data_IF_449195529352
#
_entry.id   IF_449195529352
#
_cell.length_a   1.000
_cell.length_b   1.000
_cell.length_c   1.000
_cell.angle_alpha   90.00
_cell.angle_beta   90.00
_cell.angle_gamma   90.00
#
_symmetry.space_group_name_H-M   'P 1'
#
loop_
_entity.id
_entity.type
_entity.pdbx_description
1 polymer ?
#
# COMPACT_ATOMS: atom_id res chain seq x y z
N UNK A 1 7.85 -16.09 -10.79
CA UNK A 1 6.78 -15.42 -11.38
C UNK A 1 6.74 -13.92 -10.43
N UNK A 2 6.87 -13.07 -11.17
CA UNK A 2 6.42 -11.29 -10.01
C UNK A 2 5.23 -11.56 -10.20
N UNK A 3 4.95 -11.30 -9.29
CA UNK A 3 3.18 -10.29 -8.63
C UNK A 3 3.19 -9.17 -9.07
N UNK A 4 2.07 -8.39 -9.40
CA UNK A 4 1.45 -7.15 -9.71
C UNK A 4 0.38 -7.09 -9.03
N UNK A 5 0.02 -5.74 -8.05
CA UNK A 5 -1.12 -5.55 -7.60
C UNK A 5 -2.10 -4.35 -9.04
N UNK A 6 -3.00 -4.53 -8.67
CA UNK A 6 -3.79 -3.62 -9.73
C UNK A 6 -4.60 -3.13 -9.05
N UNK A 7 -4.96 -1.71 -8.88
CA UNK A 7 -5.77 -0.77 -7.66
C UNK A 7 -6.49 0.05 -8.61
N UNK A 8 -7.90 -0.22 -8.59
CA UNK A 8 -8.83 0.03 -9.62
C UNK A 8 -9.61 1.18 -8.91
N UNK A 9 -9.44 2.53 -8.89
CA UNK A 9 -10.24 3.13 -7.98
C UNK A 9 -11.98 3.67 -8.64
N UNK A 10 -12.70 4.20 -7.52
CA UNK A 10 -14.09 4.24 -8.02
C UNK A 10 -14.39 5.56 -9.08
N UNK A 11 -13.57 6.40 -9.07
CA UNK A 11 -13.56 7.72 -9.69
C UNK A 11 -13.09 7.48 -11.32
N UNK A 12 -12.60 6.19 -11.65
CA UNK A 12 -11.88 6.13 -12.66
C UNK A 12 -10.01 5.88 -12.42
N UNK A 13 -9.16 5.13 -12.82
CA UNK A 13 -7.75 5.88 -13.05
C UNK A 13 -7.70 3.79 -12.48
N UNK A 14 -6.48 3.51 -13.14
CA UNK A 14 -5.60 2.50 -12.44
C UNK A 14 -4.47 2.60 -12.14
N UNK A 15 -3.89 2.06 -10.66
CA UNK A 15 -2.83 2.08 -10.34
C UNK A 15 -1.97 0.63 -9.87
N UNK A 16 -0.61 0.25 -11.00
CA UNK A 16 -0.02 -0.50 -10.95
C UNK A 16 1.11 -0.71 -10.27
N UNK A 17 1.45 -1.64 -9.55
CA UNK A 17 2.42 -1.73 -8.27
C UNK A 17 3.30 -3.22 -8.59
N UNK A 18 4.40 -3.34 -9.12
CA UNK A 18 5.12 -4.10 -8.45
C UNK A 18 4.98 -4.27 -7.22
N UNK A 19 5.16 -5.71 -6.78
CA UNK A 19 4.98 -6.27 -5.36
C UNK A 19 6.76 -7.17 -5.15
N UNK A 20 7.21 -6.76 -4.35
CA UNK A 20 8.41 -7.43 -3.80
C UNK A 20 8.49 -8.77 -2.98
N UNK A 21 7.84 -9.64 -3.38
CA UNK A 21 7.70 -10.96 -2.45
C UNK A 21 9.23 -11.53 -2.14
N UNK A 22 10.25 -11.12 -2.90
CA UNK A 22 11.28 -11.66 -2.47
C UNK A 22 11.99 -10.88 -1.25
N UNK A 23 11.86 -9.70 -0.79
CA UNK A 23 12.31 -8.86 0.00
C UNK A 23 11.50 -8.66 1.51
N UNK A 24 9.86 -8.71 1.01
CA UNK A 24 8.90 -8.84 1.81
C UNK A 24 7.76 -10.30 1.46
N UNK A 25 8.55 -11.26 1.68
CA UNK A 25 7.39 -12.16 1.51
C UNK A 25 6.23 -12.36 2.21
N UNK A 26 6.27 -12.03 3.37
CA UNK A 26 4.97 -12.18 4.09
C UNK A 26 4.40 -11.06 3.84
N UNK A 27 4.84 -10.08 4.01
CA UNK A 27 3.89 -9.05 4.12
C UNK A 27 3.48 -8.72 2.43
N UNK A 28 3.90 -9.21 1.29
CA UNK A 28 3.07 -9.58 0.09
C UNK A 28 1.90 -10.64 0.39
N UNK A 29 2.67 -11.54 1.05
CA UNK A 29 1.55 -12.78 1.20
C UNK A 29 0.62 -12.32 1.97
N UNK A 30 0.08 -11.06 2.96
CA UNK A 30 -0.33 -10.43 3.52
C UNK A 30 -1.22 -9.90 3.09
N UNK A 31 -0.78 -9.06 1.84
CA UNK A 31 -1.75 -8.01 1.08
C UNK A 31 -2.35 -8.62 -0.09
N UNK A 32 -1.54 -9.99 -1.05
CA UNK A 32 -2.35 -10.66 -1.39
C UNK A 32 -3.44 -11.04 -0.79
N UNK A 33 -3.55 -12.06 0.49
CA UNK A 33 -4.31 -12.59 1.12
C UNK A 33 -5.75 -11.61 1.07
N UNK A 34 -5.42 -10.63 1.42
CA UNK A 34 -6.73 -9.32 2.07
C UNK A 34 -7.05 -8.98 0.25
N UNK A 35 -6.67 -9.05 -0.67
CA UNK A 35 -6.62 -8.36 -1.55
C UNK A 35 -7.95 -9.05 -2.00
N UNK A 36 -7.04 -10.31 -2.27
CA UNK A 36 -8.20 -11.76 -3.19
C UNK A 36 -9.49 -11.96 -2.54
N UNK A 37 -9.58 -11.90 -0.93
CA UNK A 37 -10.57 -12.03 -0.29
C UNK A 37 -11.70 -10.89 -0.17
N UNK A 38 -11.12 -10.01 -0.96
CA UNK A 38 -12.07 -8.93 -1.33
C UNK A 38 -12.19 -7.53 -0.27
N UNK A 39 -11.20 -7.86 0.93
CA UNK A 39 -10.76 -6.75 1.92
C UNK A 39 -11.05 -5.51 1.39
N UNK A 40 -9.93 -4.70 0.49
CA UNK A 40 -9.91 -3.30 0.14
C UNK A 40 -10.88 -3.17 -0.59
N UNK A 41 -12.11 -3.97 -1.14
CA UNK A 41 -12.55 -3.25 -2.10
C UNK A 41 -13.71 -2.55 -1.16
N UNK A 42 -13.44 -1.13 -1.38
CA UNK A 42 -14.80 -0.01 -1.07
C UNK A 42 -13.92 0.36 0.05
N UNK A 43 -12.45 0.09 0.50
CA UNK A 43 -11.61 1.68 1.49
C UNK A 43 -11.21 2.37 0.92
N UNK A 44 -10.88 3.26 1.51
CA UNK A 44 -10.75 4.48 1.27
C UNK A 44 -9.06 5.16 1.33
N UNK A 45 -8.65 5.94 0.36
CA UNK A 45 -7.19 6.51 0.97
C UNK A 45 -7.55 7.63 2.18
N UNK A 46 -7.88 7.19 3.23
CA UNK A 46 -8.31 8.25 3.78
C UNK A 46 -7.41 9.07 4.54
N UNK A 47 -6.22 9.43 3.97
CA UNK A 47 -5.03 10.46 4.40
C UNK A 47 -4.28 10.47 3.41
N UNK A 48 -4.46 11.71 2.71
CA UNK A 48 -3.49 11.84 1.46
C UNK A 48 -2.70 13.36 1.43
N UNK A 49 -1.67 13.38 1.95
CA UNK A 49 -0.60 14.58 2.30
C UNK A 49 0.25 14.89 0.86
N UNK A 50 -0.19 15.79 0.41
CA UNK A 50 0.80 16.43 -0.81
C UNK A 50 2.18 16.46 -0.47
N UNK A 51 3.29 15.89 -1.35
CA UNK A 51 4.34 15.94 -1.08
C UNK A 51 4.76 14.87 -0.39
N UNK A 52 4.05 13.70 0.48
CA UNK A 52 4.19 13.11 1.87
C UNK A 52 3.70 11.64 1.07
N UNK A 53 2.55 11.45 1.53
CA UNK A 53 2.15 10.14 0.77
C UNK A 53 0.32 10.24 1.55
N UNK A 54 0.15 8.82 0.15
CA UNK A 54 -1.27 8.56 0.05
C UNK A 54 -1.28 7.05 0.72
N UNK A 55 -2.23 7.35 1.78
CA UNK A 55 -2.57 6.22 2.71
C UNK A 55 -3.60 5.70 2.68
N UNK A 56 -3.75 4.55 2.39
CA UNK A 56 -4.88 3.48 2.52
C UNK A 56 -4.79 2.69 3.17
N UNK A 57 -6.26 1.39 3.16
CA UNK A 57 -6.54 0.10 3.67
C UNK A 57 -7.03 0.35 5.09
N UNK A 58 -7.46 1.08 5.79
CA UNK A 58 -8.15 0.74 6.94
C UNK A 58 -9.64 0.48 7.18
N UNK A 59 -10.19 -0.48 7.88
CA UNK A 59 -11.38 -0.84 7.28
C UNK A 59 -12.31 -0.29 7.43
N UNK A 60 -12.20 0.88 8.86
CA UNK A 60 -13.04 1.74 8.91
C UNK A 60 -12.89 3.61 8.67
N UNK A 61 -11.68 3.43 8.15
CA UNK A 61 -11.30 4.33 7.39
C UNK A 61 -10.43 5.97 8.46
N UNK A 62 -10.33 5.32 9.87
CA UNK A 62 -9.70 6.29 10.84
C UNK A 62 -8.00 6.60 10.76
N UNK A 63 -8.01 5.41 10.28
CA UNK A 63 -6.43 5.28 10.35
C UNK A 63 -6.24 4.32 11.81
N UNK A 64 -6.93 3.42 12.24
CA UNK A 64 -7.05 3.13 13.84
C UNK A 64 -7.78 1.45 13.42
N UNK A 65 -7.84 1.22 12.66
CA UNK A 65 -8.21 -0.14 12.39
C UNK A 65 -7.56 -1.22 11.14
N UNK A 66 -8.03 -2.39 11.43
CA UNK A 66 -6.92 -3.19 10.84
C UNK A 66 -7.63 -4.59 10.36
N UNK A 67 -6.97 -5.54 9.72
CA UNK A 67 -7.68 -7.12 9.56
C UNK A 67 -7.96 -8.14 10.93
N UNK A 68 -7.65 -7.20 12.20
CA UNK A 68 -7.95 -8.31 13.20
C UNK A 68 -6.41 -8.90 13.64
N UNK A 69 -5.87 -8.74 12.87
CA UNK A 69 -4.02 -9.21 13.45
C UNK A 69 -3.38 -8.14 12.87
N UNK A 70 -1.83 -9.01 13.18
CA UNK A 70 -0.55 -7.77 13.17
C UNK A 70 0.36 -8.70 12.42
N UNK A 71 0.97 -8.08 11.73
CA UNK A 71 2.45 -9.31 11.37
C UNK A 71 3.66 -8.39 11.01
N UNK A 72 4.76 -8.98 11.52
CA UNK A 72 5.92 -8.56 11.77
C UNK A 72 6.51 -7.75 10.11
N UNK A 73 7.10 -6.24 11.20
CA UNK A 73 8.36 -5.46 9.84
C UNK A 73 8.86 -7.36 8.92
N UNK A 74 9.17 -6.43 8.12
CA UNK A 74 10.37 -7.17 7.02
C UNK A 74 11.19 -5.84 6.43
N UNK A 75 12.15 -5.48 7.27
CA UNK A 75 12.80 -4.74 6.84
C UNK A 75 13.86 -4.93 5.42
N UNK A 76 13.99 -4.40 4.46
CA UNK A 76 15.00 -4.57 3.38
C UNK A 76 15.60 -3.61 2.75
N UNK A 77 16.75 -3.20 2.35
CA UNK A 77 17.30 -2.13 1.37
C UNK A 77 16.60 -1.42 0.21
N UNK A 78 15.58 -1.48 0.19
CA UNK A 78 14.43 -0.78 -1.03
C UNK A 78 14.48 0.29 0.03
N UNK A 79 14.32 1.65 -0.56
CA UNK A 79 14.35 2.93 -0.16
C UNK A 79 13.07 3.41 -0.43
N UNK A 80 12.46 4.56 0.65
CA UNK A 80 11.43 5.55 0.04
C UNK A 80 11.61 6.19 -0.96
N UNK A 81 11.17 5.67 -1.77
CA UNK A 81 11.43 6.86 -3.31
C UNK A 81 9.82 7.04 -4.00
N UNK A 82 9.77 8.39 -4.41
CA UNK A 82 8.33 8.64 -5.37
C UNK A 82 7.69 6.93 -6.54
N UNK A 83 6.76 6.89 -5.37
CA UNK A 83 5.59 5.51 -5.96
C UNK A 83 6.15 4.39 -5.46
N UNK A 84 6.83 4.35 -3.61
CA UNK A 84 7.40 3.49 -3.26
C UNK A 84 6.13 3.04 -2.68
N UNK A 85 5.97 1.70 -2.24
CA UNK A 85 4.48 1.03 -1.44
C UNK A 85 5.21 0.16 -0.33
N UNK A 86 4.88 1.24 0.77
CA UNK A 86 4.87 0.61 2.12
C UNK A 86 3.88 0.46 3.29
N UNK A 87 4.36 -0.39 4.15
CA UNK A 87 3.67 -0.67 4.86
C UNK A 87 3.72 -0.14 6.19
N UNK A 88 1.99 0.91 6.44
CA UNK A 88 2.15 1.76 7.47
C UNK A 88 1.66 1.06 8.55
N UNK A 89 2.18 1.57 9.83
CA UNK A 89 2.61 0.72 11.37
C UNK A 89 2.70 1.93 12.36
N UNK A 90 1.68 1.80 13.78
CA UNK A 90 2.11 2.13 15.12
C UNK A 90 3.11 1.70 15.97
N UNK A 91 4.27 1.26 14.83
CA UNK A 91 5.63 0.89 16.10
C UNK A 91 5.91 -0.55 14.91
N UNK A 92 7.40 -1.02 15.72
CA UNK A 92 7.87 -2.20 14.63
C UNK A 92 6.28 -3.52 15.24
N UNK A 93 6.39 -3.91 14.32
CA UNK A 93 5.40 -5.17 13.95
C UNK A 93 3.83 -5.14 14.78
N UNK A 94 3.65 -3.75 14.06
CA UNK A 94 1.94 -3.51 14.24
C UNK A 94 1.29 -3.08 12.80
N UNK A 95 2.17 -3.63 11.63
CA UNK A 95 1.49 -3.97 10.65
C UNK A 95 0.61 -4.50 10.28
N UNK A 96 -0.71 -4.41 9.29
CA UNK A 96 -2.05 -5.48 9.16
C UNK A 96 -2.39 -4.62 7.87
N UNK A 97 -3.41 -3.91 7.49
CA UNK A 97 -3.75 -3.61 6.25
C UNK A 97 -3.40 -2.41 5.62
N UNK A 98 -2.65 -1.31 6.76
CA UNK A 98 -2.82 -0.15 5.85
C UNK A 98 -1.71 -0.06 5.27
N UNK A 99 -1.73 0.70 4.43
CA UNK A 99 -0.47 0.80 3.14
C UNK A 99 0.02 2.03 2.79
N UNK A 100 0.78 2.71 2.34
CA UNK A 100 0.88 3.87 1.82
C UNK A 100 2.00 4.02 0.45
N UNK A 101 1.76 5.21 -0.48
CA UNK A 101 2.74 5.14 -1.65
C UNK A 101 3.09 6.58 -1.07
N UNK A 102 4.61 6.48 -1.68
CA UNK A 102 5.24 8.24 -1.41
C UNK A 102 4.56 8.76 -2.63
N UNK A 103 4.79 10.06 -2.45
CA UNK A 103 4.63 11.27 -3.71
C UNK A 103 6.26 11.88 -3.70
N UNK A 104 7.25 11.56 -3.14
CA UNK A 104 8.47 11.76 -3.23
C UNK A 104 9.26 11.15 -1.91
N UNK A 105 10.50 11.05 -2.46
CA UNK A 105 11.16 10.52 -1.94
C UNK A 105 11.35 10.90 -0.03
N UNK A 106 11.33 9.56 0.69
CA UNK A 106 10.85 9.86 2.66
C UNK A 106 12.19 9.09 3.28
N UNK A 107 13.71 9.77 3.25
CA UNK A 107 14.62 9.26 3.47
C UNK A 107 14.75 8.13 5.32
N UNK A 108 13.84 9.46 6.02
CA UNK A 108 13.43 8.90 7.08
C UNK A 108 12.75 7.84 7.63
N UNK A 109 12.05 7.61 6.69
CA UNK A 109 11.13 6.24 6.91
C UNK A 109 12.05 5.00 6.54
N UNK A 110 13.41 4.80 5.98
CA UNK A 110 13.92 3.74 5.04
C UNK A 110 14.62 3.17 6.82
N UNK A 111 14.60 1.82 6.49
CA UNK A 111 14.70 0.91 7.55
C UNK A 111 13.63 0.88 8.98
N UNK A 112 12.95 1.61 8.83
CA UNK A 112 11.65 1.41 9.65
C UNK A 112 10.18 1.10 9.62
N UNK A 113 9.83 0.90 7.87
CA UNK A 113 8.76 0.82 7.00
C UNK A 113 9.04 -0.77 6.45
N UNK A 114 8.48 -1.44 6.01
CA UNK A 114 8.35 -2.32 5.33
C UNK A 114 8.11 -1.93 3.68
N UNK A 115 9.02 -1.71 3.12
CA UNK A 115 9.13 -1.67 1.93
C UNK A 115 8.79 -2.92 1.05
N UNK A 116 7.10 -2.62 0.40
CA UNK A 116 6.59 -4.30 -0.10
C UNK A 116 6.36 -3.74 -1.75
N UNK A 117 6.43 -3.25 -2.32
CA UNK A 117 6.33 -2.11 -3.81
C UNK A 117 6.58 -1.14 -4.52
N UNK A 118 6.28 -1.08 -5.64
CA UNK A 118 6.84 0.13 -6.52
C UNK A 118 5.66 0.07 -7.69
N UNK A 119 5.03 1.74 -7.56
CA UNK A 119 3.93 1.91 -9.10
C UNK A 119 4.51 1.99 -9.73
N UNK A 120 4.49 1.32 -11.00
CA UNK A 120 4.94 1.21 -12.12
C UNK A 120 3.96 1.64 -13.31
N UNK A 121 2.85 2.11 -13.16
CA UNK A 121 1.67 2.74 -14.12
C UNK A 121 0.84 3.47 -13.08
N UNK A 122 0.23 4.40 -13.63
CA UNK A 122 -0.81 5.17 -12.95
C UNK A 122 -0.54 6.46 -11.85
N UNK A 123 0.67 6.32 -11.93
CA UNK A 123 1.41 7.68 -10.41
C UNK A 123 1.01 8.77 -10.98
N UNK A 124 0.16 9.23 -12.10
CA UNK A 124 -0.10 10.42 -12.21
C UNK A 124 -2.36 10.51 -12.04
N UNK A 125 -2.66 9.37 -11.36
CA UNK A 125 -3.66 9.17 -10.71
C UNK A 125 -3.21 9.01 -8.75
N UNK A 126 -2.01 8.71 -8.93
CA UNK A 126 -2.28 8.65 -7.38
C UNK A 126 -1.66 10.21 -7.26
N UNK A 127 -0.95 10.91 -7.99
CA UNK A 127 -0.72 12.65 -7.48
C UNK A 127 -2.53 12.91 -7.60
N UNK A 128 -3.48 12.91 -8.46
CA UNK A 128 -4.96 13.33 -8.17
C UNK A 128 -5.43 12.72 -6.69
N UNK A 129 -5.02 12.02 -6.10
CA UNK A 129 -6.03 11.53 -4.94
C UNK A 129 -6.20 12.51 -3.98
N UNK A 130 -7.40 12.46 -3.90
CA UNK A 130 -7.88 13.55 -2.49
C UNK A 130 -8.28 12.48 -1.15
N UNK A 131 -8.50 12.92 -0.05
CA UNK A 131 -9.17 11.94 0.74
C UNK A 131 -10.46 11.62 1.02
N UNK A 132 -10.17 10.15 1.14
CA UNK A 132 -11.60 9.62 1.08
C UNK A 132 -11.74 9.07 -0.34
N UNK A 133 -10.76 8.81 -1.39
CA UNK A 133 -11.16 8.31 -2.48
C UNK A 133 -10.78 7.30 -2.36
N UNK A 134 -12.06 6.31 -3.31
CA UNK A 134 -12.34 4.79 -2.70
C UNK A 134 -11.28 4.11 -3.97
N UNK A 135 -11.13 3.16 -3.21
CA UNK A 135 -10.74 1.60 -4.00
C UNK A 135 -12.39 1.11 -4.84
N UNK A 136 -12.07 0.62 -5.34
CA UNK A 136 -12.87 0.15 -5.92
C UNK A 136 -12.76 -1.43 -6.11
N UNK A 137 -11.41 -1.85 -6.71
CA UNK A 137 -10.87 -3.27 -5.99
C UNK A 137 -9.32 -2.92 -6.09
N UNK A 138 -9.05 -4.32 -5.53
CA UNK A 138 -7.60 -4.62 -5.37
C UNK A 138 -6.74 -5.61 -5.86
N UNK A 139 -6.49 -6.05 -7.23
CA UNK A 139 -6.26 -7.51 -7.85
C UNK A 139 -4.57 -7.52 -7.65
N UNK A 140 -4.50 -9.13 -7.31
CA UNK A 140 -3.26 -9.30 -7.66
C UNK A 140 -2.89 -9.94 -8.81
N UNK A 141 -1.67 -9.93 -9.43
CA UNK A 141 -1.99 -10.58 -10.90
C UNK A 141 -0.76 -10.86 -11.13
N UNK A 142 -0.06 -12.39 -11.37
CA UNK A 142 1.32 -12.71 -11.78
C UNK A 142 1.48 -12.29 -13.38
N UNK A 143 2.70 -12.11 -13.63
CA UNK A 143 3.03 -11.90 -14.64
C UNK A 143 4.76 -12.20 -14.94
#
# INVERSE_FOLDING_TARGET
MAKQAHITMQGGGKVVIDLFDQDAPNTVANFEKLANSGFYNGLTFHRVIPGFVAQGGCPNGSGTGGPGYQINCEINPNKHERGTLAMAHAGRNTGGSQFYICYAPQPHLDGVHTVFGKVVKGMEFVDEFKGRDVMESVQIVEV
#
